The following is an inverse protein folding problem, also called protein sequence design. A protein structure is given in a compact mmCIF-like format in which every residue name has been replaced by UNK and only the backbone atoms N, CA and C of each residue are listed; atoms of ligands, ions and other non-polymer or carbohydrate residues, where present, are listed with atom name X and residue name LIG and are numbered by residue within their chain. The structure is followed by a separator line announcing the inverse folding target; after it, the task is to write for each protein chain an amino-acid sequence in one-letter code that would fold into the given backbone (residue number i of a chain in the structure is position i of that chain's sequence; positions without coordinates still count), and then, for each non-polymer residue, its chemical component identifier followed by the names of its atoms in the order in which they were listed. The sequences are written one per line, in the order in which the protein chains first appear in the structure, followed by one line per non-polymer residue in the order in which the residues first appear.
data_IF_861265325215
#
_entry.id   IF_861265325215
#
_cell.length_a   1.000
_cell.length_b   1.000
_cell.length_c   1.000
_cell.angle_alpha   90.00
_cell.angle_beta   90.00
_cell.angle_gamma   90.00
#
_symmetry.space_group_name_H-M   'P 1'
#
loop_
_entity.id
_entity.type
_entity.pdbx_description
1 polymer ?
#
# COMPACT_ATOMS: atom_id res chain seq x y z
N UNK A 1 21.26 38.56 56.25
CA UNK A 1 22.66 38.58 55.88
C UNK A 1 22.26 37.42 54.22
N UNK A 2 21.41 38.52 53.01
CA UNK A 2 21.80 37.31 52.01
C UNK A 2 20.66 36.33 51.82
N UNK A 3 19.84 36.21 51.09
CA UNK A 3 19.27 35.46 49.97
C UNK A 3 20.16 34.89 48.66
N UNK A 4 19.98 33.99 47.85
CA UNK A 4 18.83 33.27 47.45
C UNK A 4 18.62 31.99 46.66
N UNK A 5 17.76 31.54 46.46
CA UNK A 5 17.92 30.23 44.95
C UNK A 5 17.52 29.41 45.57
N UNK A 6 15.83 28.41 44.70
CA UNK A 6 15.84 27.11 44.39
C UNK A 6 14.78 27.11 43.44
N UNK A 7 14.80 27.40 42.40
CA UNK A 7 13.46 27.85 41.89
C UNK A 7 13.32 25.76 41.12
N UNK A 8 11.90 25.60 41.15
CA UNK A 8 11.66 23.97 40.60
C UNK A 8 10.23 24.31 40.04
N UNK A 9 9.68 24.92 38.91
CA UNK A 9 8.55 24.94 38.12
C UNK A 9 8.35 23.79 37.31
N UNK A 10 6.46 22.96 37.78
CA UNK A 10 6.37 21.94 37.74
C UNK A 10 4.74 21.72 37.47
N UNK A 11 4.37 23.00 36.63
CA UNK A 11 3.03 23.47 36.25
C UNK A 11 2.69 22.12 35.02
N UNK A 12 1.51 21.43 35.13
CA UNK A 12 0.97 20.50 34.28
C UNK A 12 1.21 20.95 32.61
N UNK A 13 1.26 19.58 32.20
CA UNK A 13 0.27 19.51 30.41
C UNK A 13 -1.17 18.48 30.64
N UNK A 14 -2.17 18.52 30.57
CA UNK A 14 -2.95 18.78 29.85
C UNK A 14 -2.98 17.17 29.20
N UNK A 15 -4.86 16.75 29.56
CA UNK A 15 -5.85 16.63 28.66
C UNK A 15 -4.80 15.94 27.43
N UNK A 16 -4.40 14.63 27.22
CA UNK A 16 -4.72 14.44 25.81
C UNK A 16 -6.30 13.85 25.17
N UNK A 17 -7.51 14.24 24.94
CA UNK A 17 -8.59 13.45 24.63
C UNK A 17 -8.11 12.46 23.72
N UNK A 18 -8.74 11.64 23.93
CA UNK A 18 -9.06 10.31 23.26
C UNK A 18 -9.29 11.30 21.63
N UNK A 19 -9.02 11.09 20.47
CA UNK A 19 -9.80 11.90 19.76
C UNK A 19 -10.99 10.57 19.20
N UNK A 20 -11.94 11.17 18.88
CA UNK A 20 -13.12 10.46 18.42
C UNK A 20 -12.43 9.59 17.53
N UNK A 21 -12.61 8.61 17.93
CA UNK A 21 -12.19 7.40 16.89
C UNK A 21 -12.75 7.26 16.02
N UNK A 22 -12.32 7.67 14.81
CA UNK A 22 -12.80 7.55 13.14
C UNK A 22 -12.46 5.91 12.87
N UNK A 23 -13.28 5.18 12.34
CA UNK A 23 -13.94 3.95 12.68
C UNK A 23 -13.09 3.02 12.22
N UNK A 24 -12.19 1.96 12.77
CA UNK A 24 -10.60 1.58 11.77
C UNK A 24 -11.62 0.84 10.79
N UNK A 25 -10.93 1.29 9.65
CA UNK A 25 -11.06 0.36 8.23
C UNK A 25 -11.16 -0.78 8.52
N UNK A 26 -12.61 -1.35 8.19
CA UNK A 26 -12.42 -3.09 7.70
C UNK A 26 -11.37 -3.24 6.52
N UNK A 27 -10.56 -4.41 6.54
CA UNK A 27 -9.40 -4.72 6.21
C UNK A 27 -9.76 -5.91 5.67
N UNK A 28 -10.41 -6.04 4.11
CA UNK A 28 -10.38 -7.64 3.77
C UNK A 28 -9.81 -7.70 2.40
N UNK A 29 -9.46 -8.98 2.59
CA UNK A 29 -8.35 -9.80 1.20
C UNK A 29 -9.56 -9.48 -0.05
N UNK A 30 -9.08 -9.12 -0.97
CA UNK A 30 -8.86 -9.46 -2.95
C UNK A 30 -9.06 -10.58 -3.20
N UNK A 31 -10.06 -11.30 -2.97
CA UNK A 31 -10.47 -12.64 -3.74
C UNK A 31 -11.01 -13.09 -5.79
N UNK A 32 -11.37 -11.99 -5.95
CA UNK A 32 -12.14 -12.36 -7.57
C UNK A 32 -10.55 -11.76 -8.29
N UNK A 33 -10.55 -12.47 -9.53
CA UNK A 33 -9.62 -11.84 -10.06
C UNK A 33 -10.06 -10.34 -10.63
N UNK A 34 -11.03 -10.21 -11.49
CA UNK A 34 -11.66 -9.08 -12.20
C UNK A 34 -11.35 -8.23 -11.35
N UNK A 35 -11.60 -8.04 -9.87
CA UNK A 35 -10.89 -6.63 -9.15
C UNK A 35 -9.44 -6.33 -8.43
N UNK A 36 -8.47 -7.67 -9.06
CA UNK A 36 -7.43 -7.36 -9.05
C UNK A 36 -7.25 -6.38 -10.97
N UNK A 37 -7.61 -7.24 -11.60
CA UNK A 37 -7.65 -6.25 -13.20
C UNK A 37 -8.29 -4.66 -13.39
N UNK A 38 -9.52 -4.81 -12.38
CA UNK A 38 -9.40 -3.35 -12.29
C UNK A 38 -8.94 -2.48 -11.83
N UNK A 39 -7.75 -2.82 -10.73
CA UNK A 39 -6.85 -2.24 -9.72
C UNK A 39 -6.00 -2.21 -10.41
N UNK A 40 -5.20 -3.06 -11.44
CA UNK A 40 -4.53 -3.56 -12.21
C UNK A 40 -4.19 -1.68 -13.58
N UNK A 41 -5.63 -1.61 -13.69
CA UNK A 41 -5.48 -0.81 -15.24
C UNK A 41 -6.01 0.62 -14.38
N UNK A 42 -5.85 1.04 -12.83
CA UNK A 42 -5.91 2.20 -12.16
C UNK A 42 -4.85 2.59 -11.73
N UNK A 43 -4.82 3.28 -10.65
CA UNK A 43 -3.38 4.12 -10.38
C UNK A 43 -2.46 2.95 -9.69
N UNK A 44 -0.95 3.52 -10.42
CA UNK A 44 -0.40 3.11 -9.55
C UNK A 44 1.14 3.75 -9.01
N UNK A 45 2.06 3.68 -7.99
CA UNK A 45 3.12 4.01 -7.24
C UNK A 45 4.56 2.93 -7.18
N UNK A 46 4.83 2.98 -8.28
CA UNK A 46 6.41 2.41 -8.10
C UNK A 46 7.10 2.73 -6.62
N UNK A 47 7.47 1.47 -5.73
CA UNK A 47 8.30 1.65 -4.64
C UNK A 47 9.54 0.84 -5.19
N UNK A 48 10.58 1.07 -4.41
CA UNK A 48 11.96 0.37 -4.64
C UNK A 48 11.19 -1.47 -4.16
N UNK A 49 10.52 -1.60 -3.45
CA UNK A 49 9.98 -2.89 -2.92
C UNK A 49 9.47 -3.81 -3.44
N UNK A 50 8.28 -2.79 -4.33
CA UNK A 50 7.38 -3.26 -4.88
C UNK A 50 6.40 -2.35 -5.77
N UNK A 51 5.32 -2.55 -6.04
CA UNK A 51 4.73 -1.46 -6.97
C UNK A 51 3.16 -1.67 -6.21
N UNK A 52 2.80 -0.43 -5.91
CA UNK A 52 1.44 -0.15 -5.50
C UNK A 52 0.15 -0.32 -6.53
N UNK A 53 -0.83 -0.60 -6.89
CA UNK A 53 -1.66 -0.21 -7.56
C UNK A 53 -3.08 -0.11 -6.64
N UNK A 54 -3.74 1.10 -7.15
CA UNK A 54 -4.87 1.99 -6.17
C UNK A 54 -6.18 1.99 -6.72
N UNK A 55 -7.25 1.71 -7.01
CA UNK A 55 -8.62 2.24 -7.14
C UNK A 55 -9.49 2.54 -6.14
N UNK A 56 -9.98 4.10 -6.24
CA UNK A 56 -11.35 3.66 -5.65
C UNK A 56 -12.28 3.70 -6.43
N UNK A 57 -13.14 2.87 -5.84
CA UNK A 57 -14.50 2.04 -6.16
C UNK A 57 -15.33 2.90 -6.26
N UNK A 58 -16.40 2.29 -7.47
CA UNK A 58 -17.75 3.25 -7.29
C UNK A 58 -18.35 3.05 -6.24
N UNK A 59 -19.47 4.28 -6.45
CA UNK A 59 -20.45 4.09 -5.55
C UNK A 59 -21.45 2.60 -5.41
N UNK A 60 -22.12 2.27 -6.66
CA UNK A 60 -22.66 0.86 -6.59
C UNK A 60 -21.44 -0.21 -5.65
N UNK A 61 -20.12 -0.26 -5.48
CA UNK A 61 -19.20 -1.20 -5.13
C UNK A 61 -19.23 -0.86 -3.84
N UNK A 62 -19.46 0.09 -3.39
CA UNK A 62 -18.98 0.76 -1.91
C UNK A 62 -20.16 -0.25 -0.90
N UNK A 63 -20.74 -1.40 -0.79
CA UNK A 63 -21.75 -1.67 -0.13
C UNK A 63 -21.75 -1.69 1.34
N UNK A 64 -20.22 -0.86 1.60
CA UNK A 64 -19.95 -1.33 3.12
C UNK A 64 -19.17 -0.15 3.25
N UNK A 65 -19.80 1.03 4.41
CA UNK A 65 -18.92 2.15 5.17
C UNK A 65 -17.69 1.42 5.78
N UNK A 66 -16.56 2.07 5.21
CA UNK A 66 -15.62 1.83 6.02
C UNK A 66 -14.39 0.56 5.19
N UNK A 67 -15.22 -0.11 4.32
CA UNK A 67 -14.29 -1.02 3.67
C UNK A 67 -13.31 -0.95 2.83
N UNK A 68 -12.04 -1.07 3.01
CA UNK A 68 -10.94 -1.09 2.69
C UNK A 68 -10.78 -2.35 2.00
N UNK A 69 -10.29 -2.46 0.73
CA UNK A 69 -9.40 -3.60 0.34
C UNK A 69 -8.39 -4.37 -0.37
N UNK A 70 -7.78 -5.56 0.64
CA UNK A 70 -6.37 -5.61 0.13
C UNK A 70 -6.03 -6.77 -0.56
N UNK A 71 -5.20 -6.82 -2.02
CA UNK A 71 -4.50 -7.77 -2.62
C UNK A 71 -3.15 -7.90 -2.58
N UNK A 72 -2.25 -9.45 -3.05
CA UNK A 72 -1.22 -9.86 -2.77
C UNK A 72 -0.89 -10.12 -4.00
N UNK A 73 0.38 -10.11 -5.49
CA UNK A 73 0.61 -10.68 -6.22
C UNK A 73 1.93 -10.88 -5.88
N UNK A 74 2.30 -11.88 -6.09
CA UNK A 74 3.73 -12.23 -6.35
C UNK A 74 4.09 -13.03 -7.62
N UNK A 75 4.87 -12.37 -8.50
CA UNK A 75 4.96 -13.16 -9.97
C UNK A 75 5.90 -14.10 -9.91
N UNK A 76 5.90 -15.40 -10.56
CA UNK A 76 6.92 -16.09 -10.37
C UNK A 76 8.38 -16.34 -10.52
N UNK A 77 8.94 -14.87 -11.21
CA UNK A 77 9.90 -14.15 -11.44
C UNK A 77 10.82 -13.70 -9.50
N UNK A 78 9.60 -13.67 -8.89
CA UNK A 78 10.45 -13.82 -7.46
C UNK A 78 11.46 -14.69 -6.78
N UNK A 79 11.53 -16.27 -6.95
CA UNK A 79 12.12 -17.28 -7.47
C UNK A 79 11.14 -18.46 -6.65
N UNK A 80 11.58 -18.88 -6.09
CA UNK A 80 11.15 -20.62 -5.71
C UNK A 80 10.41 -20.27 -4.82
N UNK A 81 9.25 -21.66 -4.08
CA UNK A 81 8.48 -21.47 -3.13
C UNK A 81 8.66 -20.49 -2.53
N UNK A 82 9.72 -20.84 -1.60
CA UNK A 82 10.18 -20.38 -0.15
C UNK A 82 9.99 -18.72 -0.16
N UNK A 83 10.94 -18.29 -1.83
CA UNK A 83 11.24 -16.57 -1.82
C UNK A 83 9.64 -15.61 -1.87
N UNK A 84 8.83 -16.55 -3.10
CA UNK A 84 7.43 -16.24 -2.89
C UNK A 84 6.50 -16.17 -1.92
N UNK A 85 6.76 -17.25 -0.94
CA UNK A 85 5.70 -16.96 0.17
C UNK A 85 6.55 -16.13 1.30
N UNK A 86 8.13 -15.75 1.36
CA UNK A 86 8.48 -15.14 2.54
C UNK A 86 8.37 -13.51 2.02
N UNK A 87 7.85 -13.21 0.54
CA UNK A 87 7.63 -11.86 -0.20
C UNK A 87 6.14 -11.73 0.18
N UNK A 88 5.29 -12.64 0.30
CA UNK A 88 3.72 -12.65 0.53
C UNK A 88 3.80 -12.20 1.65
N UNK A 89 4.16 -13.08 2.97
CA UNK A 89 4.08 -13.34 4.14
C UNK A 89 4.67 -11.57 4.69
N UNK A 90 5.90 -10.91 3.84
CA UNK A 90 6.12 -9.87 3.73
C UNK A 90 4.99 -8.27 3.68
N UNK A 91 5.05 -8.73 2.55
CA UNK A 91 3.31 -7.99 1.88
C UNK A 91 2.01 -7.48 2.66
N UNK A 92 2.47 -8.75 2.99
CA UNK A 92 1.02 -9.17 3.97
C UNK A 92 1.22 -8.06 5.78
N UNK A 93 2.55 -8.19 6.20
CA UNK A 93 2.62 -7.86 7.30
C UNK A 93 2.78 -6.25 7.35
N UNK A 94 3.95 -5.56 6.23
CA UNK A 94 3.32 -4.48 5.55
C UNK A 94 2.00 -3.74 5.79
N UNK A 95 1.20 -4.51 5.16
CA UNK A 95 -0.21 -3.91 5.08
C UNK A 95 -0.65 -3.91 6.01
N UNK A 96 -1.15 -4.99 6.73
CA UNK A 96 -1.35 -4.79 8.06
C UNK A 96 -1.24 -3.39 8.93
N UNK A 97 0.33 -3.56 8.98
CA UNK A 97 0.50 -2.57 9.61
C UNK A 97 0.46 -1.13 9.32
N UNK A 98 0.46 -0.70 8.19
CA UNK A 98 0.23 0.47 7.78
C UNK A 98 -0.80 0.81 6.57
N UNK A 99 -2.11 0.16 6.54
CA UNK A 99 -3.36 0.29 5.83
C UNK A 99 -4.21 0.79 6.88
N UNK A 100 -3.97 0.22 8.63
CA UNK A 100 -4.75 0.66 9.38
C UNK A 100 -4.80 1.55 9.70
N UNK A 101 -3.75 2.51 9.44
CA UNK A 101 -3.97 4.11 9.64
C UNK A 101 -4.04 5.04 8.26
N UNK A 102 -3.64 4.71 7.50
CA UNK A 102 -3.12 5.05 6.17
C UNK A 102 -4.16 4.78 5.16
N UNK A 103 -5.17 3.76 5.08
CA UNK A 103 -5.84 3.36 4.12
C UNK A 103 -7.58 3.96 3.88
N UNK A 104 -7.57 4.65 3.08
CA UNK A 104 -9.14 5.10 2.62
C UNK A 104 -10.40 4.24 2.64
N UNK A 105 -11.34 3.94 3.09
CA UNK A 105 -12.43 3.56 2.64
C UNK A 105 -13.07 3.87 1.37
N UNK A 106 -13.68 2.43 0.28
CA UNK A 106 -14.04 2.76 -0.66
C UNK A 106 -12.59 2.31 -1.54
N UNK A 107 -11.25 2.25 -0.96
CA UNK A 107 -10.29 1.85 -1.68
C UNK A 107 -10.14 0.46 -2.39
N UNK A 108 -9.43 0.08 -3.25
CA UNK A 108 -8.58 -1.32 -3.27
C UNK A 108 -7.41 -1.44 -3.66
N UNK A 109 -6.36 -1.58 -3.07
CA UNK A 109 -5.06 -1.99 -2.61
C UNK A 109 -4.33 -3.10 -2.93
N UNK A 110 -3.50 -3.03 -4.29
CA UNK A 110 -2.92 -4.72 -4.49
C UNK A 110 -1.44 -4.31 -4.56
N UNK A 111 -0.30 -5.17 -3.90
CA UNK A 111 0.88 -5.03 -3.85
C UNK A 111 1.47 -5.99 -4.22
N UNK A 112 1.89 -5.40 -5.61
CA UNK A 112 3.02 -6.49 -6.53
C UNK A 112 4.07 -6.62 -6.10
N UNK A 113 4.38 -7.63 -5.46
CA UNK A 113 5.70 -8.02 -5.36
C UNK A 113 6.82 -8.11 -6.63
N UNK A 114 8.20 -6.97 -6.60
CA UNK A 114 9.62 -7.08 -7.30
C UNK A 114 9.96 -8.22 -6.81
N UNK A 115 10.95 -8.83 -8.43
CA UNK A 115 11.99 -9.84 -7.78
C UNK A 115 13.02 -9.42 -6.85
N UNK A 116 13.46 -10.29 -6.39
CA UNK A 116 14.67 -9.75 -5.18
C UNK A 116 14.66 -8.72 -4.23
N UNK A 117 13.88 -7.71 -4.72
CA UNK A 117 13.83 -6.06 -4.33
C UNK A 117 12.51 -6.35 -2.98
N UNK A 118 11.53 -7.36 -3.02
CA UNK A 118 10.76 -7.25 -2.15
C UNK A 118 11.43 -8.26 -0.99
N UNK A 119 12.15 -9.03 -0.76
CA UNK A 119 12.74 -10.13 -0.30
C UNK A 119 13.87 -9.87 0.47
N UNK A 120 14.52 -8.99 -0.39
CA UNK A 120 16.01 -8.58 0.40
C UNK A 120 15.82 -6.99 1.40
N UNK A 121 15.07 -6.22 0.66
CA UNK A 121 15.20 -4.71 1.04
C UNK A 121 14.38 -4.87 2.68
N UNK A 122 14.93 -3.84 3.84
CA UNK A 122 14.70 -3.88 5.33
C UNK A 122 13.13 -3.96 5.04
N UNK A 123 12.68 -4.33 6.38
CA UNK A 123 11.06 -4.43 6.72
C UNK A 123 10.66 -2.84 6.81
N UNK A 124 11.10 -2.29 7.75
CA UNK A 124 11.29 -0.62 8.20
C UNK A 124 10.84 0.07 6.82
N UNK A 125 11.95 0.03 5.95
CA UNK A 125 11.72 0.43 4.81
C UNK A 125 10.80 0.38 4.07
N UNK A 126 10.26 -1.05 3.70
CA UNK A 126 8.92 -1.66 3.06
C UNK A 126 7.83 -0.97 3.84
N UNK A 127 7.58 -0.85 5.13
CA UNK A 127 6.69 0.05 5.67
C UNK A 127 6.68 1.38 5.24
N UNK A 128 8.12 2.16 5.40
CA UNK A 128 8.20 3.97 4.69
C UNK A 128 7.87 3.67 3.05
N UNK A 129 7.91 2.89 2.59
CA UNK A 129 7.84 3.31 0.94
C UNK A 129 6.24 2.72 1.04
N UNK A 130 5.44 2.16 1.51
CA UNK A 130 3.88 1.62 1.49
C UNK A 130 3.11 2.84 2.27
N UNK A 131 3.22 3.40 3.28
CA UNK A 131 2.83 4.87 3.88
C UNK A 131 3.42 5.96 2.93
N UNK A 132 4.07 5.74 2.05
CA UNK A 132 4.67 7.25 0.99
C UNK A 132 4.08 7.07 0.13
N UNK A 133 3.88 5.65 -0.47
CA UNK A 133 2.96 5.18 -1.72
C UNK A 133 1.60 5.69 -1.66
N UNK A 134 0.96 5.39 -0.41
CA UNK A 134 -0.62 5.74 -0.24
C UNK A 134 -0.62 7.30 0.52
N UNK A 135 0.54 8.05 0.38
CA UNK A 135 0.29 9.84 0.53
C UNK A 135 0.31 10.23 -1.03
N UNK A 136 1.17 9.57 -1.64
CA UNK A 136 1.34 9.81 -3.00
C UNK A 136 0.03 9.50 -4.12
N UNK A 137 -0.59 8.02 -3.65
CA UNK A 137 -1.63 7.89 -4.70
C UNK A 137 -3.19 9.11 -3.82
N UNK A 138 -3.22 9.55 -3.03
CA UNK A 138 -4.59 9.73 -2.26
C UNK A 138 -3.98 11.80 -2.42
N UNK A 139 -2.60 11.89 -2.65
CA UNK A 139 -2.84 13.39 -3.05
C UNK A 139 -2.83 13.90 -4.76
N UNK A 140 -2.79 12.72 -5.43
CA UNK A 140 -3.00 12.87 -7.07
C UNK A 140 -1.31 12.85 -7.81
N UNK A 141 -0.59 12.59 -7.03
CA UNK A 141 1.30 12.20 -7.42
C UNK A 141 1.46 10.98 -8.02
N UNK A 142 0.55 9.87 -7.85
CA UNK A 142 0.35 8.57 -8.11
C UNK A 142 -0.27 8.85 -9.80
N UNK A 143 1.24 7.67 -11.13
CA UNK A 143 1.03 7.48 -12.05
C UNK A 143 -0.45 6.98 -12.52
N UNK A 144 -1.62 7.03 -13.38
CA UNK A 144 -2.50 6.74 -14.27
C UNK A 144 -1.46 5.31 -14.96
N UNK A 145 -2.53 4.25 -14.71
CA UNK A 145 -2.00 3.04 -15.46
C UNK A 145 -2.22 3.10 -17.11
N UNK A 146 -0.53 3.51 -17.89
CA UNK A 146 -0.81 3.41 -19.25
C UNK A 146 -1.24 2.20 -19.54
N UNK A 147 -2.26 2.32 -20.42
CA UNK A 147 -2.72 1.28 -21.46
C UNK A 147 -1.68 0.39 -22.04
N UNK A 148 -1.57 -1.22 -21.48
CA UNK A 148 -0.87 -1.74 -22.12
C UNK A 148 -0.95 -1.95 -23.84
N UNK A 149 0.10 -1.22 -24.62
CA UNK A 149 0.30 -1.23 -25.77
C UNK A 149 0.11 -2.75 -26.40
N UNK A 150 -0.47 -2.91 -27.15
CA UNK A 150 -0.45 -4.40 -27.84
C UNK A 150 0.57 -4.70 -28.12
N UNK A 151 0.98 -5.93 -27.98
CA UNK A 151 2.62 -6.77 -28.12
C UNK A 151 2.33 -6.24 -29.59
N UNK A 152 3.46 -6.02 -30.41
CA UNK A 152 3.65 -5.25 -31.78
C UNK A 152 3.74 -6.67 -32.61
N UNK A 153 2.53 -7.01 -33.27
CA UNK A 153 2.90 -8.21 -34.28
C UNK A 153 3.99 -8.38 -34.78
N UNK A 154 4.58 -9.52 -34.43
CA UNK A 154 5.38 -10.27 -34.91
C UNK A 154 5.70 -10.35 -36.59
N UNK A 155 6.74 -9.29 -37.06
CA UNK A 155 6.61 -9.84 -38.66
C UNK A 155 7.32 -10.87 -38.57
N UNK A 156 6.14 -11.91 -39.23
CA UNK A 156 6.65 -12.95 -39.54
C UNK A 156 7.41 -12.32 -41.09
N UNK A 157 8.71 -13.43 -40.64
CA UNK A 157 10.05 -12.74 -41.89
C UNK A 157 9.53 -14.28 -42.87
N UNK A 158 9.11 -14.09 -43.67
CA UNK A 158 8.76 -14.89 -44.94
C UNK A 158 10.16 -15.40 -45.65
N UNK A 159 11.06 -16.50 -45.32
CA UNK A 159 11.66 -17.46 -46.57
C UNK A 159 11.75 -17.97 -47.48
N UNK A 160 11.85 -17.27 -48.29
CA UNK A 160 11.39 -17.87 -49.60
C UNK A 160 13.24 -19.02 -49.72
#
# INVERSE_FOLDING_TARGET
MTDPQGRGAGSAPAVSVCPETAPVPRIEVLRKRADFLRAAAALRQGTPGFLLQARARGPEETALPGLVRVGFTCSKKVGNSVLRNRARRRLREIARLVLTGLAQPGWDYVLVGRPEATVSRDFAALQADLARALRDVHSGRAQQARPRSEPAKGRRRGKG
#
